data_IF_272666455844
#
_entry.id   IF_272666455844
#
_cell.length_a   1.000
_cell.length_b   1.000
_cell.length_c   1.000
_cell.angle_alpha   90.00
_cell.angle_beta   90.00
_cell.angle_gamma   90.00
#
_symmetry.space_group_name_H-M   'P 1'
#
loop_
_entity.id
_entity.type
_entity.pdbx_description
1 polymer ?
#
# COMPACT_ATOMS: atom_id res chain seq x y z
N UNK A 1 -0.57 10.49 -9.60
CA UNK A 1 -1.22 11.40 -10.48
C UNK A 1 0.05 12.65 -10.19
N UNK A 2 -0.18 13.32 -9.00
CA UNK A 2 0.51 14.76 -9.19
C UNK A 2 1.82 14.95 -9.68
N UNK A 3 2.79 13.59 -9.18
CA UNK A 3 4.44 13.62 -9.58
C UNK A 3 4.13 13.76 -10.98
N UNK A 4 3.41 12.60 -11.71
CA UNK A 4 3.60 12.60 -13.05
C UNK A 4 3.53 13.58 -13.82
N UNK A 5 2.46 14.27 -13.59
CA UNK A 5 2.10 16.17 -14.29
C UNK A 5 3.64 16.84 -13.78
N UNK A 6 4.30 16.68 -12.63
CA UNK A 6 5.48 17.81 -12.23
C UNK A 6 6.40 16.61 -13.08
N UNK A 7 7.16 16.12 -13.97
CA UNK A 7 7.97 15.13 -14.45
C UNK A 7 8.36 16.23 -15.83
N UNK A 8 9.08 17.03 -16.18
CA UNK A 8 9.35 18.23 -17.50
C UNK A 8 9.79 17.17 -18.81
N UNK A 9 9.92 17.62 -19.69
CA UNK A 9 9.99 17.68 -20.88
C UNK A 9 12.08 16.67 -20.64
N UNK A 10 11.79 15.54 -21.76
CA UNK A 10 13.26 14.98 -21.29
C UNK A 10 14.55 16.02 -22.59
N UNK A 11 15.44 16.44 -21.20
CA UNK A 11 16.81 16.93 -21.81
C UNK A 11 18.03 16.02 -21.53
N UNK A 12 19.23 16.26 -22.26
CA UNK A 12 20.25 15.74 -22.10
C UNK A 12 20.77 15.96 -20.74
N UNK A 13 20.66 16.68 -19.90
CA UNK A 13 21.46 17.01 -18.73
C UNK A 13 20.66 17.78 -17.54
N UNK A 14 20.69 17.58 -16.18
CA UNK A 14 20.35 18.45 -15.35
C UNK A 14 19.45 17.40 -14.87
N UNK A 15 19.57 16.15 -15.01
CA UNK A 15 18.67 14.79 -14.66
C UNK A 15 18.32 14.50 -13.42
N UNK A 16 19.14 15.11 -12.42
CA UNK A 16 19.20 14.37 -10.67
C UNK A 16 17.75 14.28 -10.33
N UNK A 17 17.22 15.99 -10.70
CA UNK A 17 16.00 15.60 -9.54
C UNK A 17 14.89 15.13 -10.31
N UNK A 18 14.93 15.03 -11.89
CA UNK A 18 14.13 13.74 -12.42
C UNK A 18 13.71 12.58 -12.10
N UNK A 19 15.19 11.86 -11.67
CA UNK A 19 15.67 10.82 -11.49
C UNK A 19 14.98 10.37 -9.93
N UNK A 20 14.32 11.67 -9.22
CA UNK A 20 14.14 11.51 -7.59
C UNK A 20 12.56 11.53 -8.12
N UNK A 21 12.06 12.49 -8.80
CA UNK A 21 10.85 12.16 -9.08
C UNK A 21 10.23 11.02 -9.43
N UNK A 22 11.03 10.29 -10.54
CA UNK A 22 10.73 8.95 -11.24
C UNK A 22 11.39 7.70 -9.46
N UNK A 23 11.87 8.29 -9.07
CA UNK A 23 12.03 6.68 -8.30
C UNK A 23 11.29 7.18 -6.92
N UNK A 24 10.60 8.35 -6.40
CA UNK A 24 9.58 8.42 -5.58
C UNK A 24 7.83 8.32 -6.21
N UNK A 25 7.64 8.20 -7.75
CA UNK A 25 6.41 7.72 -8.14
C UNK A 25 6.56 6.27 -8.34
N UNK A 26 7.72 5.68 -8.43
CA UNK A 26 8.09 4.36 -8.38
C UNK A 26 7.28 3.96 -7.33
N UNK A 27 8.36 4.40 -6.08
CA UNK A 27 7.57 3.63 -5.11
C UNK A 27 6.18 4.06 -4.57
N UNK A 28 5.79 5.43 -5.12
CA UNK A 28 4.02 5.35 -4.84
C UNK A 28 2.95 4.28 -5.59
N UNK A 29 3.48 3.55 -6.52
CA UNK A 29 2.91 3.17 -7.37
C UNK A 29 3.23 2.01 -7.02
N UNK A 30 3.97 0.97 -6.45
CA UNK A 30 4.27 0.11 -5.82
C UNK A 30 3.01 -0.21 -4.77
N UNK A 31 3.10 0.59 -3.66
CA UNK A 31 2.02 0.88 -2.73
C UNK A 31 1.01 0.61 -3.06
N UNK A 32 0.70 1.59 -4.36
CA UNK A 32 -0.87 1.33 -5.09
C UNK A 32 -1.17 -0.33 -5.46
N UNK A 33 -0.67 -1.32 -5.55
CA UNK A 33 -0.82 -2.54 -5.83
C UNK A 33 -1.63 -3.39 -5.12
N UNK A 34 -1.60 -2.94 -3.76
CA UNK A 34 -1.76 -3.83 -2.63
C UNK A 34 -3.41 -4.33 -2.13
N UNK A 35 -4.05 -2.86 -1.92
CA UNK A 35 -5.54 -2.81 -1.58
C UNK A 35 -6.45 -3.40 -2.40
N UNK A 36 -6.22 -3.80 -3.74
CA UNK A 36 -7.16 -4.83 -4.17
C UNK A 36 -6.58 -6.21 -3.92
N UNK A 37 -6.13 -6.57 -3.34
CA UNK A 37 -5.69 -7.79 -2.70
C UNK A 37 -6.32 -7.82 -1.30
N UNK A 38 -6.49 -7.03 -0.08
CA UNK A 38 -7.55 -6.43 1.15
C UNK A 38 -8.83 -6.77 0.97
N UNK A 39 -9.55 -6.12 -0.36
CA UNK A 39 -10.81 -6.57 -0.83
C UNK A 39 -11.10 -7.86 -0.99
N UNK A 40 -9.98 -8.50 -1.86
CA UNK A 40 -10.31 -9.86 -2.03
C UNK A 40 -10.16 -10.90 -0.86
N UNK A 41 -9.36 -10.63 0.34
CA UNK A 41 -9.47 -11.19 1.18
C UNK A 41 -10.46 -10.81 2.15
N UNK A 42 -11.16 -9.96 2.27
CA UNK A 42 -12.58 -10.39 3.21
C UNK A 42 -13.62 -10.27 2.41
N UNK A 43 -13.90 -11.12 1.36
CA UNK A 43 -14.34 -11.73 0.49
C UNK A 43 -14.40 -13.30 0.56
N UNK A 44 -12.68 -13.48 0.65
CA UNK A 44 -12.56 -15.37 1.18
C UNK A 44 -12.85 -15.19 2.46
N UNK A 45 -12.56 -14.76 3.23
CA UNK A 45 -12.72 -14.79 5.10
C UNK A 45 -14.63 -15.47 5.06
N UNK A 46 -15.69 -14.34 4.47
CA UNK A 46 -16.93 -14.91 4.83
C UNK A 46 -17.05 -16.09 3.65
N UNK A 47 -16.93 -16.16 2.46
CA UNK A 47 -16.35 -17.90 2.04
C UNK A 47 -16.43 -18.78 2.72
N UNK A 48 -15.11 -18.83 3.48
CA UNK A 48 -14.03 -19.31 4.06
C UNK A 48 -15.13 -19.90 5.37
N UNK A 49 -15.67 -19.07 6.34
CA UNK A 49 -16.49 -19.35 7.18
C UNK A 49 -17.57 -20.21 6.88
N UNK A 50 -18.73 -19.37 5.63
CA UNK A 50 -19.74 -20.42 5.14
C UNK A 50 -19.64 -21.92 5.02
N UNK A 51 -18.58 -22.02 4.15
CA UNK A 51 -18.11 -23.43 4.45
C UNK A 51 -17.65 -24.11 5.64
N UNK A 52 -17.32 -23.83 6.73
CA UNK A 52 -17.13 -24.18 7.94
C UNK A 52 -18.22 -24.53 8.86
N UNK A 53 -19.04 -23.02 8.71
CA UNK A 53 -20.60 -23.41 9.44
C UNK A 53 -21.51 -24.48 8.57
N UNK A 54 -21.00 -24.56 7.46
CA UNK A 54 -22.17 -25.84 6.78
C UNK A 54 -21.71 -27.26 7.68
N UNK A 55 -20.10 -27.52 7.38
CA UNK A 55 -19.46 -28.49 8.22
C UNK A 55 -20.21 -28.76 9.51
N UNK A 56 -20.28 -27.96 9.98
CA UNK A 56 -21.09 -27.84 11.65
C UNK A 56 -22.66 -28.43 12.05
N UNK A 57 -23.24 -27.82 10.70
CA UNK A 57 -24.38 -28.11 10.61
C UNK A 57 -24.21 -29.74 10.35
N UNK A 58 -23.65 -29.95 9.54
CA UNK A 58 -23.84 -31.50 8.95
C UNK A 58 -22.88 -32.78 9.95
N UNK A 59 -22.63 -32.43 10.60
CA UNK A 59 -21.26 -33.02 11.01
C UNK A 59 -21.30 -32.40 12.70
N UNK A 60 -22.43 -32.45 13.67
CA UNK A 60 -22.95 -31.81 14.66
C UNK A 60 -21.94 -32.43 15.66
N UNK A 61 -21.50 -33.23 15.93
CA UNK A 61 -20.48 -34.45 16.64
C UNK A 61 -19.08 -34.17 16.72
N UNK A 62 -18.73 -33.47 15.37
CA UNK A 62 -17.39 -33.22 15.03
C UNK A 62 -17.37 -31.77 15.68
N UNK A 63 -16.36 -31.50 16.95
CA UNK A 63 -16.06 -30.30 17.91
C UNK A 63 -14.87 -29.83 16.85
N UNK A 64 -14.23 -30.16 16.22
CA UNK A 64 -13.15 -29.56 15.61
C UNK A 64 -13.63 -28.41 14.55
N UNK A 65 -14.87 -28.55 13.96
CA UNK A 65 -15.66 -27.98 12.80
C UNK A 65 -15.81 -26.56 13.45
N UNK A 66 -16.51 -26.87 15.02
CA UNK A 66 -16.95 -25.20 15.66
C UNK A 66 -15.42 -24.41 16.32
N UNK A 67 -14.13 -25.63 16.65
CA UNK A 67 -12.97 -25.05 16.79
C UNK A 67 -12.60 -24.07 15.03
N UNK A 68 -12.41 -24.44 14.26
CA UNK A 68 -11.96 -23.92 13.13
C UNK A 68 -12.72 -22.54 12.91
N UNK A 69 -14.07 -22.41 13.34
CA UNK A 69 -14.73 -21.41 13.02
C UNK A 69 -14.08 -20.19 14.01
N UNK A 70 -13.96 -20.65 15.57
CA UNK A 70 -13.05 -19.74 16.44
C UNK A 70 -11.48 -18.86 15.58
N UNK A 71 -11.11 -20.09 15.04
CA UNK A 71 -9.50 -20.03 14.58
C UNK A 71 -9.82 -19.20 13.59
N UNK A 72 -10.56 -19.45 12.92
CA UNK A 72 -10.99 -18.20 11.79
C UNK A 72 -11.08 -17.07 11.63
N UNK A 73 -12.29 -16.93 12.90
CA UNK A 73 -12.52 -15.51 13.56
C UNK A 73 -11.22 -14.75 13.81
N UNK A 74 -10.59 -15.44 15.17
CA UNK A 74 -9.50 -14.55 15.74
C UNK A 74 -8.41 -14.27 14.45
N UNK A 75 -7.84 -15.44 13.33
CA UNK A 75 -7.12 -15.34 12.51
C UNK A 75 -7.18 -13.58 11.48
N UNK A 76 -8.76 -13.69 11.53
CA UNK A 76 -9.54 -12.60 10.51
C UNK A 76 -9.39 -11.27 11.09
N UNK A 77 -9.32 -11.46 12.48
CA UNK A 77 -8.89 -10.02 13.13
C UNK A 77 -7.36 -9.72 13.62
N UNK A 78 -6.42 -10.76 13.43
CA UNK A 78 -5.30 -10.09 13.53
C UNK A 78 -4.66 -9.71 11.88
N UNK A 79 -5.57 -10.37 11.01
CA UNK A 79 -5.21 -10.55 9.84
C UNK A 79 -5.45 -8.69 9.59
N UNK A 80 -6.89 -8.49 10.25
CA UNK A 80 -7.32 -6.61 9.70
C UNK A 80 -6.31 -5.89 10.36
N UNK A 81 -6.37 -6.40 11.34
CA UNK A 81 -5.60 -4.89 12.40
C UNK A 81 -3.89 -4.77 12.18
N UNK A 82 -3.59 -5.70 11.52
CA UNK A 82 -2.03 -6.02 11.02
C UNK A 82 -2.21 -4.97 9.53
N UNK A 83 -3.25 -5.36 8.49
CA UNK A 83 -3.33 -4.36 7.26
C UNK A 83 -3.91 -2.68 7.97
N UNK A 84 -4.56 -2.67 8.95
CA UNK A 84 -4.39 -1.48 9.40
C UNK A 84 -3.21 -0.82 10.13
N UNK A 85 -2.72 -1.44 10.83
CA UNK A 85 -1.35 -1.08 11.14
C UNK A 85 -0.01 -0.69 9.62
N UNK A 86 -0.67 -1.72 8.45
CA UNK A 86 0.48 -1.73 7.35
C UNK A 86 -0.47 0.17 6.37
N UNK A 87 -1.13 -0.10 6.55
CA UNK A 87 -2.10 1.56 5.68
C UNK A 87 -1.11 2.22 5.96
N UNK A 88 -1.45 2.59 7.92
CA UNK A 88 -0.45 3.93 8.46
C UNK A 88 0.57 3.86 8.09
N UNK A 89 1.36 2.40 8.12
CA UNK A 89 2.66 2.54 8.07
C UNK A 89 3.38 3.35 6.70
N UNK A 90 2.37 2.70 5.34
CA UNK A 90 2.70 3.29 3.99
C UNK A 90 2.43 4.58 3.99
N UNK A 91 1.36 5.24 4.46
CA UNK A 91 0.98 7.19 5.01
C UNK A 91 2.27 7.49 5.48
N UNK A 92 2.71 7.24 6.36
CA UNK A 92 3.69 7.80 7.22
C UNK A 92 5.12 7.43 6.38
N UNK A 93 5.28 6.29 5.62
CA UNK A 93 6.57 6.56 4.56
C UNK A 93 6.52 7.08 3.57
N UNK A 94 5.40 7.33 2.75
CA UNK A 94 5.63 8.07 1.60
C UNK A 94 5.29 9.56 2.10
N UNK A 95 4.79 10.13 3.31
CA UNK A 95 4.32 11.50 3.57
C UNK A 95 5.72 11.69 3.85
N UNK A 96 7.02 10.86 4.56
CA UNK A 96 8.23 11.06 5.09
C UNK A 96 9.22 11.38 3.15
N UNK A 97 8.63 10.53 2.38
CA UNK A 97 9.65 10.66 1.19
C UNK A 97 9.35 11.83 0.37
N UNK A 98 8.33 11.68 0.44
CA UNK A 98 7.45 13.60 -0.41
C UNK A 98 7.59 14.91 -0.17
N UNK A 99 7.82 14.30 1.47
CA UNK A 99 8.55 16.05 2.29
C UNK A 99 9.74 16.34 2.47
N UNK A 100 10.81 14.96 2.26
CA UNK A 100 12.26 15.46 2.67
C UNK A 100 12.48 15.75 1.22
N UNK A 101 11.88 15.41 -0.10
CA UNK A 101 12.10 15.65 -1.16
C UNK A 101 11.15 16.69 -2.20
N UNK A 102 10.26 17.48 -1.72
CA UNK A 102 9.55 18.01 -1.86
C UNK A 102 9.88 19.48 -2.89
N UNK A 103 11.10 20.33 -2.45
CA UNK A 103 12.04 20.66 -3.70
C UNK A 103 12.22 20.26 -4.68
N UNK A 104 12.94 19.15 -4.93
CA UNK A 104 13.34 18.38 -6.30
C UNK A 104 11.97 18.05 -7.01
N UNK A 105 10.68 17.65 -5.67
CA UNK A 105 9.57 17.31 -6.74
C UNK A 105 9.09 18.39 -7.32
N UNK A 106 9.09 19.52 -7.23
CA UNK A 106 8.62 20.85 -7.34
C UNK A 106 9.30 22.00 -8.27
N UNK A 107 10.75 21.42 -8.58
CA UNK A 107 11.58 21.90 -9.04
C UNK A 107 12.76 21.63 -9.44
N UNK A 108 12.76 20.06 -10.59
CA UNK A 108 13.70 19.15 -10.03
C UNK A 108 14.87 19.65 -10.82
N UNK A 109 14.94 20.91 -12.12
CA UNK A 109 15.64 21.56 -12.78
C UNK A 109 16.06 22.95 -12.52
N UNK A 110 16.61 22.65 -11.09
CA UNK A 110 17.19 24.39 -10.36
C UNK A 110 18.07 25.34 -11.50
N UNK A 111 17.67 26.19 -11.59
CA UNK A 111 18.54 27.32 -12.21
C UNK A 111 20.13 27.27 -11.11
N UNK A 112 21.06 27.52 -11.34
CA UNK A 112 22.34 27.54 -10.59
C UNK A 112 22.54 29.31 -10.37
N UNK A 113 21.72 29.77 -11.39
CA UNK A 113 21.68 31.13 -11.56
C UNK A 113 21.61 32.42 -10.03
N UNK A 114 20.55 31.57 -9.26
CA UNK A 114 20.67 32.31 -8.05
C UNK A 114 21.96 31.67 -6.91
N UNK A 115 22.72 31.63 -7.24
CA UNK A 115 23.67 31.23 -6.51
C UNK A 115 25.34 32.73 -7.04
N UNK A 116 25.18 33.14 -7.63
CA UNK A 116 25.91 33.67 -8.77
C UNK A 116 25.52 35.42 -8.57
N UNK A 117 25.22 35.85 -7.65
CA UNK A 117 24.83 37.21 -6.97
C UNK A 117 25.08 37.48 -5.46
#
# INVERSE_FOLDING_TARGET
MWISFMIPTIEDGNNFGVSIQKGILDEIKNEETEPAAIFDQISRYFLSGAKVITKVAKYPHIDDYRRVVVELDEKEYLSLWLIVCEVRNRYSSLHDIVTKNMEKIKNPRASNAEHLY
#
